data_IF_245779249924
#
_entry.id   IF_245779249924
#
_cell.length_a   1.000
_cell.length_b   1.000
_cell.length_c   1.000
_cell.angle_alpha   90.00
_cell.angle_beta   90.00
_cell.angle_gamma   90.00
#
_symmetry.space_group_name_H-M   'P 1'
#
loop_
_entity.id
_entity.type
_entity.pdbx_description
1 polymer ?
#
# COMPACT_ATOMS: atom_id res chain seq x y z
N UNK A 1 -5.38 -14.78 62.37
CA UNK A 1 -5.31 -13.07 62.84
C UNK A 1 -4.49 -12.59 62.16
N UNK A 2 -4.62 -12.26 60.79
CA UNK A 2 -3.49 -11.83 60.12
C UNK A 2 -3.13 -10.00 60.90
N UNK A 3 -2.22 -10.32 60.55
CA UNK A 3 -1.05 -8.68 61.32
C UNK A 3 -1.35 -7.49 60.45
N UNK A 4 -1.87 -6.92 61.36
CA UNK A 4 -2.64 -5.41 61.53
C UNK A 4 -1.49 -4.83 60.01
N UNK A 5 -0.53 -5.19 59.21
CA UNK A 5 0.51 -4.73 58.85
C UNK A 5 0.67 -5.26 57.31
N UNK A 6 0.17 -6.62 57.20
CA UNK A 6 -0.12 -7.67 56.13
C UNK A 6 -0.57 -6.61 54.31
N UNK A 7 -2.15 -6.01 54.94
CA UNK A 7 -2.18 -5.61 53.31
C UNK A 7 -1.90 -4.16 53.63
N UNK A 8 -1.06 -3.37 54.30
CA UNK A 8 -0.29 -2.33 53.12
C UNK A 8 0.50 -2.71 52.77
N UNK A 9 1.78 -3.72 53.37
CA UNK A 9 2.52 -4.58 52.67
C UNK A 9 2.09 -5.23 51.05
N UNK A 10 1.30 -5.78 51.13
CA UNK A 10 0.48 -6.21 49.72
C UNK A 10 -0.02 -5.43 48.99
N UNK A 11 -0.52 -4.32 49.72
CA UNK A 11 -0.70 -2.71 48.78
C UNK A 11 0.06 -2.13 48.05
N UNK A 12 1.14 -2.08 48.52
CA UNK A 12 2.26 -1.75 48.28
C UNK A 12 3.60 -2.12 47.49
N UNK A 13 3.51 -3.79 47.34
CA UNK A 13 3.67 -4.96 46.29
C UNK A 13 3.19 -4.48 44.90
N UNK A 14 1.72 -4.84 45.37
CA UNK A 14 0.46 -4.78 43.78
C UNK A 14 0.61 -3.43 43.11
N UNK A 15 1.08 -2.62 43.90
CA UNK A 15 1.65 -1.09 43.15
C UNK A 15 3.06 -1.50 42.74
N UNK A 16 4.07 -1.78 42.89
CA UNK A 16 5.19 -1.68 42.57
C UNK A 16 5.40 -3.13 40.98
N UNK A 17 4.26 -4.07 41.34
CA UNK A 17 4.10 -4.85 40.65
C UNK A 17 3.74 -4.05 39.06
N UNK A 18 2.40 -3.23 39.43
CA UNK A 18 2.05 -2.98 38.56
C UNK A 18 2.54 -1.46 37.64
N UNK A 19 3.39 -0.44 38.72
CA UNK A 19 4.34 0.62 38.22
C UNK A 19 5.25 -0.45 37.60
N UNK A 20 5.79 -1.61 37.00
CA UNK A 20 7.03 -2.17 36.72
C UNK A 20 6.27 -2.65 34.80
N UNK A 21 5.22 -3.15 35.02
CA UNK A 21 4.37 -3.66 34.28
C UNK A 21 4.22 -2.17 33.61
N UNK A 22 3.71 -1.76 33.96
CA UNK A 22 3.63 -0.23 32.79
C UNK A 22 4.72 0.97 32.52
N UNK A 23 5.87 0.20 33.18
CA UNK A 23 6.58 1.18 32.50
C UNK A 23 7.48 -0.36 31.35
N UNK A 24 7.41 -1.18 31.91
CA UNK A 24 7.93 -2.19 30.77
C UNK A 24 7.08 -1.86 29.41
N UNK A 25 5.54 -1.93 29.61
CA UNK A 25 4.76 -1.63 27.99
C UNK A 25 5.52 -0.18 27.75
N UNK A 26 5.23 0.95 28.25
CA UNK A 26 6.33 2.10 28.27
C UNK A 26 7.18 1.83 27.07
N UNK A 27 8.73 1.54 27.96
CA UNK A 27 9.42 1.02 26.90
C UNK A 27 9.69 0.31 25.76
N UNK A 28 8.95 -0.51 25.95
CA UNK A 28 8.32 -1.42 24.36
C UNK A 28 7.40 -0.71 23.50
N UNK A 29 6.55 0.29 23.89
CA UNK A 29 5.92 1.17 22.74
C UNK A 29 6.61 2.12 22.83
N UNK A 30 7.55 2.56 23.64
CA UNK A 30 8.52 3.73 22.89
C UNK A 30 9.78 3.22 22.18
N UNK A 31 9.90 1.94 22.48
CA UNK A 31 11.02 1.15 21.20
C UNK A 31 10.34 1.33 19.87
N UNK A 32 9.19 0.51 19.76
CA UNK A 32 8.17 0.43 18.48
C UNK A 32 7.83 1.84 17.83
N UNK A 33 7.66 3.03 18.25
CA UNK A 33 7.50 4.00 17.93
C UNK A 33 8.78 4.82 17.29
N UNK A 34 9.93 4.37 17.76
CA UNK A 34 11.15 4.54 17.46
C UNK A 34 11.72 3.78 15.97
N UNK A 35 11.17 2.84 16.09
CA UNK A 35 11.44 1.54 14.94
C UNK A 35 10.58 2.47 13.51
N UNK A 36 8.89 2.60 13.81
CA UNK A 36 8.23 3.19 13.18
C UNK A 36 9.28 4.69 12.36
N UNK A 37 9.26 5.48 13.28
CA UNK A 37 9.72 6.79 12.97
C UNK A 37 10.96 6.54 11.93
N UNK A 38 12.01 5.47 12.24
CA UNK A 38 12.98 5.03 11.54
C UNK A 38 12.54 4.54 10.58
N UNK A 39 11.48 3.95 10.15
CA UNK A 39 11.29 3.34 8.77
C UNK A 39 10.47 4.35 7.82
N UNK A 40 9.90 4.97 8.44
CA UNK A 40 9.22 6.18 7.67
C UNK A 40 10.14 7.23 7.41
N UNK A 41 11.37 7.62 8.19
CA UNK A 41 12.77 8.75 7.74
C UNK A 41 13.20 7.61 6.16
N UNK A 42 13.28 6.77 6.52
CA UNK A 42 14.43 5.93 5.56
C UNK A 42 13.39 5.88 4.06
N UNK A 43 12.11 5.42 4.11
CA UNK A 43 11.23 5.76 2.93
C UNK A 43 11.04 7.01 2.63
N UNK A 44 10.98 7.89 3.35
CA UNK A 44 11.05 9.25 3.12
C UNK A 44 12.11 10.06 2.39
N UNK A 45 13.22 9.43 2.72
CA UNK A 45 14.37 10.05 2.12
C UNK A 45 14.71 9.18 0.52
N UNK A 46 14.07 7.96 0.64
CA UNK A 46 14.15 7.18 -0.51
C UNK A 46 13.09 8.29 -1.61
N UNK A 47 12.21 8.08 -1.17
CA UNK A 47 10.79 8.73 -2.18
C UNK A 47 11.36 10.70 -2.68
N UNK A 48 12.31 11.29 -1.64
CA UNK A 48 12.68 12.37 -2.33
C UNK A 48 14.17 11.98 -3.09
N UNK A 49 14.71 11.03 -3.00
CA UNK A 49 16.05 10.68 -3.85
C UNK A 49 15.11 10.45 -4.85
N UNK A 50 14.19 9.70 -5.12
CA UNK A 50 13.57 9.39 -6.51
C UNK A 50 12.75 10.84 -6.78
N UNK A 51 12.58 11.57 -6.44
CA UNK A 51 11.93 12.90 -7.17
C UNK A 51 12.97 13.72 -7.68
N UNK A 52 14.10 13.45 -6.52
CA UNK A 52 15.59 14.59 -7.00
C UNK A 52 15.84 13.91 -8.33
N UNK A 53 15.67 12.66 -8.58
CA UNK A 53 16.52 12.03 -9.89
C UNK A 53 15.45 12.26 -10.93
N UNK A 54 13.75 12.59 -10.40
CA UNK A 54 12.90 12.45 -11.43
C UNK A 54 12.50 10.91 -11.81
N UNK A 55 12.97 10.31 -10.87
CA UNK A 55 12.01 8.66 -11.46
C UNK A 55 10.62 8.69 -10.66
N UNK A 56 10.44 9.52 -9.69
CA UNK A 56 8.71 9.38 -9.41
C UNK A 56 7.66 10.00 -10.25
N UNK A 57 6.75 9.18 -10.44
CA UNK A 57 5.88 9.54 -11.80
C UNK A 57 4.29 9.83 -10.73
N UNK A 58 3.83 10.85 -10.09
CA UNK A 58 2.71 11.30 -9.60
C UNK A 58 1.47 11.58 -10.52
N UNK A 59 0.13 11.03 -9.90
CA UNK A 59 -1.13 11.39 -11.02
C UNK A 59 -1.04 13.39 -10.88
N UNK A 60 -1.79 13.55 -12.02
CA UNK A 60 -1.86 15.14 -11.97
C UNK A 60 -2.42 15.65 -10.97
N UNK A 61 -3.50 14.88 -10.38
CA UNK A 61 -4.58 14.85 -8.98
C UNK A 61 -3.67 14.90 -7.98
N UNK A 62 -2.74 13.95 -7.56
CA UNK A 62 -2.58 13.88 -6.73
C UNK A 62 -0.92 15.01 -6.64
N UNK A 63 -0.78 16.15 -7.56
CA UNK A 63 0.01 17.08 -7.39
C UNK A 63 -1.02 18.00 -6.40
N UNK A 64 0.48 18.12 -5.24
CA UNK A 64 -0.22 19.58 -4.67
C UNK A 64 -0.32 20.86 -5.21
N UNK A 65 -1.34 21.22 -5.45
CA UNK A 65 -1.68 22.68 -5.53
C UNK A 65 -0.41 23.60 -5.64
N UNK A 66 0.43 24.10 -6.92
CA UNK A 66 1.22 25.58 -7.26
C UNK A 66 1.18 26.24 -6.06
N UNK A 67 0.50 27.19 -5.59
CA UNK A 67 0.47 28.21 -4.46
C UNK A 67 0.95 27.68 -2.99
N UNK A 68 0.10 26.83 -2.83
CA UNK A 68 0.47 26.24 -1.57
C UNK A 68 1.59 25.40 -1.08
N UNK A 69 2.60 24.77 -2.43
CA UNK A 69 3.70 24.76 -2.34
C UNK A 69 4.19 26.00 -2.04
N UNK A 70 4.10 27.15 -2.98
CA UNK A 70 5.04 28.24 -3.01
C UNK A 70 5.19 29.08 -1.37
N UNK A 71 3.92 29.12 -0.90
CA UNK A 71 3.64 29.81 0.73
C UNK A 71 4.22 29.06 1.45
N UNK A 72 4.17 27.75 1.36
CA UNK A 72 4.99 26.78 2.26
C UNK A 72 6.34 26.83 2.02
N UNK A 73 7.22 26.77 0.94
CA UNK A 73 8.25 27.13 0.68
C UNK A 73 8.89 28.63 1.37
N UNK A 74 8.09 29.66 1.30
CA UNK A 74 7.90 30.93 1.90
C UNK A 74 8.20 31.01 3.19
N UNK A 75 7.61 30.28 3.61
CA UNK A 75 7.28 30.51 5.06
C UNK A 75 8.18 29.39 5.74
N UNK A 76 8.93 28.38 5.21
CA UNK A 76 10.18 27.85 5.58
C UNK A 76 11.36 28.94 5.41
N UNK A 77 11.51 29.36 4.62
CA UNK A 77 12.32 30.06 4.07
C UNK A 77 12.57 31.43 5.50
N UNK A 78 10.97 32.25 5.66
CA UNK A 78 10.86 33.11 6.86
C UNK A 78 11.44 32.70 7.94
N UNK A 79 11.00 31.53 8.35
CA UNK A 79 11.80 30.69 9.75
C UNK A 79 13.19 29.95 9.50
N UNK A 80 13.61 30.48 8.80
CA UNK A 80 15.16 29.82 8.73
C UNK A 80 15.66 28.45 8.37
N UNK A 81 14.15 27.56 8.33
CA UNK A 81 14.03 26.12 8.08
C UNK A 81 14.10 25.99 6.57
N UNK A 82 15.13 24.76 6.22
CA UNK A 82 15.32 24.16 5.04
C UNK A 82 14.37 23.85 4.42
N UNK A 83 14.82 24.13 2.71
CA UNK A 83 13.63 23.89 1.31
C UNK A 83 14.09 23.32 0.35
N UNK A 84 14.56 21.94 0.58
CA UNK A 84 14.75 20.87 -0.41
C UNK A 84 14.14 21.59 -1.69
N UNK A 85 15.45 21.68 -2.74
CA UNK A 85 14.83 22.09 -4.04
C UNK A 85 14.86 20.67 -5.14
N UNK A 86 13.18 20.52 -5.79
CA UNK A 86 13.30 19.39 -6.39
C UNK A 86 12.58 20.08 -8.01
N UNK A 87 12.87 19.05 -8.88
CA UNK A 87 12.58 18.92 -10.04
C UNK A 87 11.03 19.62 -10.19
N UNK A 88 10.66 21.00 -11.21
CA UNK A 88 9.14 21.09 -11.53
C UNK A 88 8.08 20.45 -11.51
N UNK A 89 7.29 20.56 -11.10
CA UNK A 89 5.88 19.63 -10.85
C UNK A 89 5.49 18.77 -12.01
N UNK A 90 5.40 19.28 -13.46
CA UNK A 90 5.22 19.02 -14.40
C UNK A 90 5.62 17.69 -14.80
N UNK A 91 7.39 18.21 -14.35
CA UNK A 91 8.20 16.82 -14.44
C UNK A 91 7.70 15.88 -13.69
N UNK A 92 7.03 15.45 -13.14
CA UNK A 92 6.76 14.95 -12.18
C UNK A 92 5.40 13.95 -12.49
N UNK A 93 4.77 14.18 -13.67
CA UNK A 93 2.88 14.44 -13.31
C UNK A 93 3.68 12.77 -14.70
N UNK A 94 2.83 12.14 -14.43
CA UNK A 94 2.86 10.43 -14.84
C UNK A 94 1.95 11.25 -16.53
N UNK A 95 2.22 10.91 -17.69
CA UNK A 95 1.63 11.13 -18.79
C UNK A 95 0.22 10.06 -18.50
N UNK A 96 -1.18 10.93 -18.73
CA UNK A 96 -1.97 10.45 -18.56
C UNK A 96 -1.93 9.15 -19.96
N UNK A 97 -2.24 8.01 -19.75
CA UNK A 97 -2.62 7.03 -20.79
C UNK A 97 -4.31 7.90 -21.35
N UNK A 98 -4.22 8.08 -23.03
CA UNK A 98 -5.53 8.47 -23.44
C UNK A 98 -6.13 7.53 -23.39
N UNK A 99 -7.55 7.60 -22.56
CA UNK A 99 -8.77 6.95 -22.63
C UNK A 99 -9.16 6.71 -24.18
N UNK A 100 -9.12 5.32 -24.06
CA UNK A 100 -9.80 5.12 -25.55
C UNK A 100 -10.97 5.60 -26.01
N UNK A 101 -11.10 6.69 -26.91
CA UNK A 101 -11.98 7.49 -27.71
C UNK A 101 -13.13 6.11 -27.67
N UNK A 102 -14.71 6.24 -27.50
CA UNK A 102 -15.54 5.35 -27.81
C UNK A 102 -15.86 5.35 -29.09
N UNK A 103 -15.90 3.87 -29.20
CA UNK A 103 -15.56 3.15 -30.62
C UNK A 103 -16.92 4.24 -31.31
N UNK A 104 -17.07 4.71 -32.24
CA UNK A 104 -18.12 5.25 -33.10
C UNK A 104 -19.47 4.42 -32.96
N UNK A 105 -20.06 4.55 -32.48
CA UNK A 105 -22.07 3.82 -32.41
C UNK A 105 -22.14 3.59 -33.94
N UNK A 106 -22.00 2.28 -34.56
CA UNK A 106 -22.64 2.34 -35.91
C UNK A 106 -24.28 3.27 -35.66
N UNK A 107 -23.46 4.56 -36.91
CA UNK A 107 -24.83 5.13 -37.49
C UNK A 107 -25.79 4.25 -38.01
N UNK A 108 -27.19 4.13 -37.04
CA UNK A 108 -28.24 3.26 -37.75
C UNK A 108 -28.40 4.01 -38.93
N UNK A 109 -27.91 3.97 -40.01
CA UNK A 109 -28.20 4.24 -41.51
C UNK A 109 -29.45 3.93 -42.02
N UNK A 110 -30.58 4.65 -41.88
CA UNK A 110 -32.16 4.05 -42.16
C UNK A 110 -32.26 3.81 -44.05
N UNK A 111 -30.79 3.78 -44.11
CA UNK A 111 -31.16 3.71 -46.10
C UNK A 111 -30.28 2.48 -46.44
N UNK A 112 -29.76 1.49 -45.39
CA UNK A 112 -29.99 0.16 -45.63
C UNK A 112 -30.42 -0.83 -46.18
N UNK A 113 -31.65 -0.35 -45.89
CA UNK A 113 -32.72 -1.60 -46.64
C UNK A 113 -32.49 -1.29 -48.03
N UNK A 114 -31.88 -2.65 -48.37
CA UNK A 114 -31.55 -3.56 -49.63
C UNK A 114 -30.70 -4.56 -49.46
N UNK A 115 -31.75 -5.56 -48.83
CA UNK A 115 -31.49 -6.77 -48.53
C UNK A 115 -30.44 -7.53 -49.70
N UNK A 116 -29.30 -7.95 -50.13
CA UNK A 116 -28.92 -8.43 -51.28
C UNK A 116 -29.88 -9.84 -51.20
N UNK A 117 -30.72 -10.32 -52.27
CA UNK A 117 -30.88 -11.70 -52.30
C UNK A 117 -30.20 -12.57 -52.10
N UNK A 118 -29.76 -13.47 -51.15
CA UNK A 118 -29.07 -14.23 -51.02
C UNK A 118 -29.69 -15.59 -51.65
N UNK A 119 -29.13 -16.36 -52.84
CA UNK A 119 -29.94 -17.46 -53.20
C UNK A 119 -29.05 -18.92 -52.23
N UNK A 120 -30.18 -18.95 -51.09
CA UNK A 120 -29.78 -20.38 -50.66
C UNK A 120 -29.15 -21.50 -51.47
N UNK A 121 -28.02 -21.86 -51.32
CA UNK A 121 -27.47 -23.21 -52.12
C UNK A 121 -27.31 -23.68 -50.53
N UNK A 122 -28.15 -25.20 -50.30
CA UNK A 122 -28.14 -26.02 -49.59
C UNK A 122 -27.40 -26.84 -49.32
N UNK A 123 -26.21 -26.34 -48.84
CA UNK A 123 -25.02 -27.08 -48.23
C UNK A 123 -25.20 -27.99 -46.64
N UNK A 124 -24.99 -29.44 -47.03
CA UNK A 124 -25.35 -29.86 -45.50
C UNK A 124 -24.64 -29.68 -44.31
N UNK A 125 -24.65 -29.30 -43.31
CA UNK A 125 -23.99 -28.76 -42.08
C UNK A 125 -23.16 -30.27 -41.64
N UNK A 126 -21.44 -29.87 -41.34
CA UNK A 126 -21.63 -31.37 -40.69
C UNK A 126 -21.46 -31.60 -39.10
N UNK A 127 -21.84 -32.13 -38.59
CA UNK A 127 -22.11 -32.50 -37.43
C UNK A 127 -21.28 -31.70 -35.80
N UNK A 128 -21.37 -30.71 -35.21
CA UNK A 128 -20.60 -30.25 -34.63
C UNK A 128 -20.16 -31.04 -32.59
N UNK A 129 -18.89 -31.01 -32.91
CA UNK A 129 -18.25 -32.43 -31.92
C UNK A 129 -18.58 -31.55 -30.39
N UNK A 130 -18.98 -32.18 -29.13
CA UNK A 130 -19.64 -32.02 -28.25
C UNK A 130 -18.45 -30.69 -27.31
N UNK A 131 -18.87 -29.82 -26.35
CA UNK A 131 -17.65 -29.03 -25.50
C UNK A 131 -17.95 -30.45 -24.51
N UNK A 132 -16.41 -30.31 -24.09
CA UNK A 132 -16.26 -30.34 -23.05
C UNK A 132 -16.01 -30.01 -21.80
N UNK A 133 -16.38 -30.37 -20.64
CA UNK A 133 -17.24 -29.46 -19.42
C UNK A 133 -16.26 -28.99 -18.67
N UNK A 134 -16.62 -27.72 -18.11
CA UNK A 134 -15.55 -26.87 -17.55
C UNK A 134 -14.88 -27.47 -15.97
N UNK A 135 -13.61 -27.07 -15.51
CA UNK A 135 -13.18 -27.85 -14.80
C UNK A 135 -13.13 -27.59 -13.42
N UNK A 136 -13.64 -28.99 -12.67
CA UNK A 136 -14.33 -28.29 -11.48
C UNK A 136 -13.05 -27.99 -10.20
N UNK A 137 -13.48 -26.64 -10.16
CA UNK A 137 -12.67 -25.92 -8.68
C UNK A 137 -11.82 -27.04 -7.56
N UNK A 138 -10.87 -27.19 -7.43
CA UNK A 138 -10.35 -27.87 -6.03
C UNK A 138 -9.86 -27.22 -5.17
N UNK A 139 -10.87 -27.43 -4.01
CA UNK A 139 -9.93 -26.46 -2.60
C UNK A 139 -8.57 -26.83 -2.09
N UNK A 140 -8.17 -26.02 -1.18
CA UNK A 140 -7.12 -26.48 -0.52
C UNK A 140 -6.64 -27.68 -0.09
N UNK A 141 -5.12 -27.65 0.75
CA UNK A 141 -5.07 -28.04 2.08
C UNK A 141 -3.97 -27.60 2.55
N UNK A 142 -4.53 -27.14 3.93
CA UNK A 142 -3.15 -26.08 5.12
C UNK A 142 -1.97 -26.66 5.23
N UNK A 143 -1.07 -26.27 5.97
CA UNK A 143 -0.09 -26.78 6.77
C UNK A 143 1.48 -25.74 6.11
N UNK A 144 1.56 -24.96 7.16
CA UNK A 144 3.49 -24.86 7.17
C UNK A 144 3.65 -23.45 8.35
N UNK A 145 2.88 -24.27 9.80
CA UNK A 145 3.29 -23.34 10.78
C UNK A 145 4.48 -24.36 11.08
N UNK A 146 5.52 -23.51 11.29
CA UNK A 146 6.92 -24.30 11.96
C UNK A 146 8.25 -24.39 11.16
N UNK A 147 9.02 -23.24 10.63
CA UNK A 147 10.10 -23.43 10.81
C UNK A 147 10.86 -22.45 11.58
N UNK A 148 11.49 -22.88 13.45
CA UNK A 148 12.91 -22.38 13.80
C UNK A 148 13.16 -21.41 13.85
N UNK A 149 13.27 -20.74 15.08
CA UNK A 149 13.63 -20.79 16.02
C UNK A 149 14.78 -21.51 16.27
N UNK A 150 16.04 -20.98 16.38
CA UNK A 150 17.72 -21.30 16.83
C UNK A 150 18.64 -20.62 15.59
N UNK A 151 18.69 -19.85 16.26
CA UNK A 151 20.25 -18.80 16.58
C UNK A 151 20.50 -18.37 18.10
N UNK A 152 20.38 -19.48 19.05
CA UNK A 152 21.26 -18.67 20.33
C UNK A 152 22.57 -19.18 19.87
N UNK A 153 23.25 -18.10 19.39
CA UNK A 153 24.92 -18.05 19.35
C UNK A 153 25.14 -18.15 20.47
N UNK A 154 26.37 -18.77 21.48
CA UNK A 154 27.05 -18.44 22.34
C UNK A 154 28.31 -17.17 22.11
N UNK A 155 28.19 -16.43 23.24
CA UNK A 155 29.00 -15.54 24.00
C UNK A 155 29.19 -15.67 25.13
N UNK A 156 29.80 -16.59 25.57
CA UNK A 156 30.31 -16.20 27.41
C UNK A 156 31.96 -17.29 26.27
N UNK A 157 32.86 -16.60 27.02
CA UNK A 157 34.26 -17.01 26.79
C UNK A 157 35.01 -16.23 26.29
N UNK A 158 35.83 -15.31 26.97
CA UNK A 158 36.95 -14.65 26.97
C UNK A 158 37.27 -13.65 27.32
#
# INVERSE_FOLDING_TARGET
MSAPNEGFAESVARFRSEVSAAVTRARRASAEARDQVAAFRRENDTLAARARDGGLRVGADELTDPRARERAAEWRRERGLPVDEFPPAHRLVAEREPEPEPEPEPVDDPLAENDPVVLEHDDPEPPRPARPAPPVRRTDPEDDDGYFADQQILLEGG
#
